data_IF_064499207994
#
_entry.id   IF_064499207994
#
_cell.length_a   1.000
_cell.length_b   1.000
_cell.length_c   1.000
_cell.angle_alpha   90.00
_cell.angle_beta   90.00
_cell.angle_gamma   90.00
#
_symmetry.space_group_name_H-M   'P 1'
#
loop_
_entity.id
_entity.type
_entity.pdbx_description
1 polymer ?
#
# COMPACT_ATOMS: atom_id res chain seq x y z
N UNK A 1 20.27 12.16 -10.32
CA UNK A 1 21.28 11.01 -10.39
C UNK A 1 20.59 10.02 -9.70
N UNK A 2 20.96 8.50 -10.47
CA UNK A 2 20.69 7.49 -9.89
C UNK A 2 21.51 6.83 -8.82
N UNK A 3 21.86 7.47 -7.87
CA UNK A 3 22.73 6.87 -7.16
C UNK A 3 23.16 5.94 -6.52
N UNK A 4 22.16 4.84 -6.59
CA UNK A 4 21.88 3.39 -5.76
C UNK A 4 21.99 2.82 -6.70
N UNK A 5 23.26 1.33 -6.84
CA UNK A 5 23.06 0.22 -7.55
C UNK A 5 21.45 -0.59 -7.41
N UNK A 6 21.57 -1.05 -8.49
CA UNK A 6 20.62 -1.96 -8.83
C UNK A 6 20.28 -2.99 -7.56
N UNK A 7 21.49 -3.50 -7.08
CA UNK A 7 21.26 -4.11 -5.72
C UNK A 7 21.42 -4.18 -5.25
N UNK A 8 21.62 -2.70 -4.73
CA UNK A 8 21.29 -2.07 -3.46
C UNK A 8 19.89 -1.44 -2.79
N UNK A 9 19.33 -1.19 -4.30
CA UNK A 9 17.92 -0.74 -4.31
C UNK A 9 16.70 -2.39 -4.05
N UNK A 10 17.47 -3.10 -4.59
CA UNK A 10 16.82 -4.86 -4.86
C UNK A 10 16.63 -5.50 -3.22
N UNK A 11 17.99 -4.88 -2.21
CA UNK A 11 18.48 -5.22 -0.96
C UNK A 11 17.42 -4.51 -0.22
N UNK A 12 17.31 -2.97 -0.23
CA UNK A 12 16.35 -2.59 0.42
C UNK A 12 14.41 -3.09 0.42
N UNK A 13 14.61 -2.86 -1.02
CA UNK A 13 13.20 -3.16 -1.11
C UNK A 13 12.45 -4.79 -0.87
N UNK A 14 13.56 -5.76 -0.62
CA UNK A 14 13.35 -7.04 0.03
C UNK A 14 13.44 -7.40 2.10
N UNK A 15 14.35 -5.96 2.04
CA UNK A 15 14.81 -6.01 3.66
C UNK A 15 13.35 -5.17 4.34
N UNK A 16 13.23 -3.93 3.73
CA UNK A 16 12.27 -3.36 4.52
C UNK A 16 10.68 -3.06 4.36
N UNK A 17 10.39 -4.08 2.64
CA UNK A 17 8.71 -4.49 2.32
C UNK A 17 8.76 -5.63 3.46
N UNK A 18 9.13 -6.13 4.53
CA UNK A 18 8.90 -7.18 4.76
C UNK A 18 7.97 -6.82 6.31
N UNK A 19 6.80 -7.88 6.48
CA UNK A 19 6.04 -7.25 7.34
C UNK A 19 5.52 -6.11 7.46
N UNK A 20 5.17 -5.52 6.43
CA UNK A 20 4.22 -4.20 6.18
C UNK A 20 2.93 -3.98 5.33
N UNK A 21 2.57 -3.30 5.90
CA UNK A 21 1.21 -2.86 6.06
C UNK A 21 0.37 -2.06 4.27
N UNK A 22 -0.74 -2.02 3.55
CA UNK A 22 -0.92 -1.29 2.91
C UNK A 22 -2.28 -0.73 3.99
N UNK A 23 -1.83 0.21 4.10
CA UNK A 23 -3.25 2.30 4.03
C UNK A 23 -3.79 2.48 3.13
N UNK A 24 -5.20 3.45 3.05
CA UNK A 24 -6.02 3.76 2.10
C UNK A 24 -5.88 5.14 2.93
N UNK A 25 -5.94 6.00 1.85
CA UNK A 25 -6.42 7.58 2.49
C UNK A 25 -7.44 8.32 1.53
N UNK A 26 -8.02 9.31 2.50
CA UNK A 26 -8.81 10.24 1.70
C UNK A 26 -8.17 11.40 1.92
N UNK A 27 -7.86 12.16 0.42
CA UNK A 27 -6.83 12.91 0.82
C UNK A 27 -5.88 13.00 1.36
N UNK A 28 -5.53 13.50 2.31
CA UNK A 28 -4.03 13.56 3.22
C UNK A 28 -4.45 12.50 4.36
N UNK A 29 -5.63 12.43 4.87
CA UNK A 29 -6.18 11.53 6.09
C UNK A 29 -6.15 9.90 6.09
N UNK A 30 -5.34 8.70 6.62
CA UNK A 30 -5.37 7.84 6.63
C UNK A 30 -6.87 7.50 6.91
N UNK A 31 -8.02 6.67 6.29
CA UNK A 31 -9.31 6.10 6.61
C UNK A 31 -9.27 5.72 8.20
N UNK A 32 -9.90 6.55 8.46
CA UNK A 32 -10.40 6.87 10.69
C UNK A 32 -11.76 6.30 10.86
N UNK A 33 -12.18 4.73 10.37
CA UNK A 33 -13.08 4.28 10.36
C UNK A 33 -13.25 2.74 11.27
N UNK A 34 -13.98 2.43 11.91
CA UNK A 34 -14.06 1.48 12.75
C UNK A 34 -14.32 -0.09 11.81
N UNK A 35 -14.76 0.17 10.83
CA UNK A 35 -14.51 -0.86 9.92
C UNK A 35 -13.14 -1.13 9.09
N UNK A 36 -12.45 -0.06 9.36
CA UNK A 36 -11.61 -0.28 8.47
C UNK A 36 -9.99 -0.37 9.19
N UNK A 37 -9.10 -1.21 8.03
CA UNK A 37 -8.18 -1.48 9.31
C UNK A 37 -6.78 -1.85 8.05
N UNK A 38 -5.48 -1.26 8.02
CA UNK A 38 -4.60 -1.75 7.00
C UNK A 38 -4.56 -3.27 7.50
N UNK A 39 -3.98 -3.36 5.39
CA UNK A 39 -3.71 -4.77 5.19
C UNK A 39 -2.52 -5.39 5.29
N UNK A 40 -1.90 -6.38 5.71
CA UNK A 40 -0.74 -6.82 5.77
C UNK A 40 -0.42 -7.14 4.10
N UNK A 41 1.25 -7.06 3.52
CA UNK A 41 0.61 -7.07 1.88
C UNK A 41 2.26 -7.91 2.14
N UNK A 42 2.51 -8.69 1.18
CA UNK A 42 3.89 -10.00 1.24
C UNK A 42 4.14 -8.68 -0.45
N UNK A 43 5.49 -9.44 -0.58
CA UNK A 43 5.94 -8.41 -2.05
C UNK A 43 6.78 -9.32 -2.71
N UNK A 44 6.95 -9.90 -3.84
CA UNK A 44 7.82 -10.22 -4.68
C UNK A 44 9.17 -10.31 -4.54
N UNK A 45 10.15 -11.18 -5.07
CA UNK A 45 11.29 -10.29 -4.58
C UNK A 45 11.97 -9.28 -5.89
N UNK A 46 12.44 -8.35 -5.03
CA UNK A 46 12.91 -7.39 -6.20
C UNK A 46 13.56 -7.56 -6.92
N UNK A 47 13.45 -7.10 -8.25
CA UNK A 47 14.63 -7.34 -9.57
C UNK A 47 14.32 -5.76 -9.72
N UNK A 48 15.70 -5.75 -10.42
CA UNK A 48 15.39 -3.94 -11.47
C UNK A 48 14.70 -2.79 -10.30
N UNK A 49 15.54 -2.85 -9.35
CA UNK A 49 15.11 -2.12 -8.47
C UNK A 49 13.33 -1.99 -8.28
N UNK A 50 12.89 -2.65 -8.12
CA UNK A 50 11.29 -2.43 -8.15
C UNK A 50 11.25 -3.96 -7.56
N UNK A 51 9.75 -3.79 -7.28
CA UNK A 51 8.82 -4.96 -6.49
C UNK A 51 7.11 -4.63 -6.93
N UNK A 52 6.62 -5.56 -6.45
CA UNK A 52 5.26 -5.58 -6.45
C UNK A 52 4.59 -6.30 -5.72
N UNK A 53 2.94 -6.35 -5.12
CA UNK A 53 2.53 -7.23 -4.12
C UNK A 53 2.16 -8.29 -4.91
N UNK A 54 2.62 -9.38 -4.55
CA UNK A 54 2.37 -10.53 -4.99
C UNK A 54 1.16 -11.36 -4.66
N UNK A 55 0.35 -11.05 -4.29
CA UNK A 55 -0.83 -11.43 -3.93
C UNK A 55 -2.40 -10.53 -4.02
N UNK A 56 -3.71 -10.35 -4.21
CA UNK A 56 -4.66 -9.57 -3.77
C UNK A 56 -4.65 -9.17 -2.58
N UNK A 57 -4.66 -7.59 -2.22
CA UNK A 57 -5.41 -7.18 -1.40
C UNK A 57 -6.45 -6.56 -0.84
N UNK A 58 -7.14 -7.45 0.02
CA UNK A 58 -8.72 -7.47 0.04
C UNK A 58 -9.06 -6.97 1.42
N UNK A 59 -9.17 -5.36 1.44
CA UNK A 59 -10.14 -4.56 2.45
C UNK A 59 -11.20 -5.57 3.41
N UNK A 60 -11.50 -5.29 4.34
CA UNK A 60 -12.51 -5.39 5.21
C UNK A 60 -13.80 -4.35 4.47
N UNK A 61 -15.44 -4.96 4.18
CA UNK A 61 -16.34 -4.57 3.74
C UNK A 61 -16.83 -3.52 4.86
N UNK A 62 -16.88 -2.50 4.25
CA UNK A 62 -17.02 -1.00 4.24
C UNK A 62 -18.58 -1.24 5.20
N UNK A 63 -18.82 -0.60 6.52
CA UNK A 63 -19.80 -0.86 7.59
C UNK A 63 -20.43 0.69 7.55
N UNK A 64 -19.62 1.81 7.32
CA UNK A 64 -19.41 3.06 7.06
C UNK A 64 -18.95 3.41 5.91
N UNK A 65 -19.55 5.02 5.70
CA UNK A 65 -18.56 5.81 4.45
C UNK A 65 -17.50 6.19 4.30
N UNK A 66 -16.61 5.53 4.47
CA UNK A 66 -14.68 5.61 3.98
C UNK A 66 -14.38 7.01 2.91
N UNK A 67 -15.51 6.95 2.15
CA UNK A 67 -14.75 8.28 1.44
C UNK A 67 -14.18 7.76 0.30
N UNK A 68 -13.67 8.87 -0.39
CA UNK A 68 -12.81 8.83 -1.81
C UNK A 68 -11.00 8.56 -1.31
N UNK A 69 -11.03 7.61 -1.50
CA UNK A 69 -9.50 7.05 -1.56
C UNK A 69 -9.01 7.21 -3.02
N UNK A 70 -8.27 8.28 -2.30
CA UNK A 70 -7.04 9.04 -3.17
C UNK A 70 -5.65 8.88 -3.38
N UNK A 71 -5.30 8.15 -2.16
CA UNK A 71 -3.78 8.04 -2.10
C UNK A 71 -3.69 6.23 -1.04
N UNK A 72 -2.80 5.68 -1.66
CA UNK A 72 -2.20 4.54 -1.11
C UNK A 72 -0.81 4.89 -0.63
N UNK A 73 -0.56 3.61 0.90
CA UNK A 73 0.19 3.97 1.33
C UNK A 73 0.69 2.52 2.44
N UNK A 74 2.14 2.70 2.50
CA UNK A 74 3.02 1.45 3.18
C UNK A 74 3.21 1.79 4.43
N UNK A 75 3.30 1.03 5.46
CA UNK A 75 3.25 1.25 6.65
C UNK A 75 4.36 -0.06 7.40
N UNK A 76 5.16 0.39 8.50
CA UNK A 76 5.83 -0.73 8.91
C UNK A 76 5.15 -1.35 10.06
N UNK A 77 3.88 -0.74 10.18
CA UNK A 77 3.17 -1.56 11.39
C UNK A 77 1.60 -1.48 10.82
N UNK A 78 0.75 -2.58 11.51
CA UNK A 78 -0.73 -2.73 10.80
C UNK A 78 -1.12 -1.30 12.06
N UNK A 79 -0.81 -0.63 13.55
CA UNK A 79 -1.19 0.26 14.08
C UNK A 79 0.05 1.69 13.83
N UNK A 80 -0.44 2.35 14.11
CA UNK A 80 0.88 3.49 14.20
C UNK A 80 1.75 3.56 13.17
N UNK A 81 3.16 3.14 13.97
CA UNK A 81 3.92 2.88 12.60
C UNK A 81 5.00 3.84 11.94
N UNK A 82 6.03 3.92 10.55
CA UNK A 82 6.11 4.45 9.98
C UNK A 82 5.87 4.30 8.62
N UNK A 83 5.71 5.42 8.43
CA UNK A 83 5.12 5.68 6.35
C UNK A 83 6.56 5.49 5.67
N UNK A 84 6.22 3.96 4.55
CA UNK A 84 7.43 4.06 4.18
C UNK A 84 7.53 4.29 2.80
N UNK A 85 6.50 4.30 1.75
CA UNK A 85 5.90 5.22 0.28
C UNK A 85 4.32 5.87 0.76
N UNK A 86 4.02 6.33 -0.63
CA UNK A 86 3.31 6.84 -0.89
C UNK A 86 2.87 7.59 -2.00
N UNK A 87 1.72 6.54 -2.66
CA UNK A 87 1.45 7.28 -3.43
C UNK A 87 0.05 7.30 -4.24
N UNK A 88 -0.46 8.54 -4.88
CA UNK A 88 -1.46 8.69 -5.51
C UNK A 88 -2.03 6.86 -6.27
N UNK A 89 -3.25 6.59 -6.06
CA UNK A 89 -4.03 5.78 -6.55
C UNK A 89 -4.12 6.14 -7.71
N UNK A 90 -4.97 5.04 -9.18
CA UNK A 90 -4.69 5.21 -10.08
C UNK A 90 -5.99 5.80 -11.02
N UNK A 91 -7.03 5.31 -9.90
CA UNK A 91 -8.51 5.72 -9.94
C UNK A 91 -8.56 6.22 -8.87
N UNK A 92 -9.32 7.46 -8.18
CA UNK A 92 -10.05 7.52 -7.13
C UNK A 92 -11.04 6.69 -6.91
N UNK A 93 -11.63 5.72 -6.44
CA UNK A 93 -12.73 5.03 -5.74
C UNK A 93 -13.30 5.51 -4.29
N UNK A 94 -14.46 6.15 -4.53
CA UNK A 94 -15.48 6.15 -3.31
C UNK A 94 -16.39 4.82 -2.77
N UNK A 95 -16.03 4.60 -1.08
CA UNK A 95 -16.08 3.29 -0.57
C UNK A 95 -17.28 3.73 0.10
N UNK A 96 -18.69 3.31 -0.12
CA UNK A 96 -19.54 3.63 0.38
C UNK A 96 -19.92 2.56 1.21
N UNK A 97 -21.24 2.39 2.40
CA UNK A 97 -21.55 0.83 3.00
C UNK A 97 -21.39 -0.17 1.73
N UNK A 98 -21.25 -0.96 2.60
CA UNK A 98 -20.93 -2.20 1.56
C UNK A 98 -20.02 -2.49 0.92
N UNK A 99 -19.80 -1.21 0.38
CA UNK A 99 -18.74 -1.82 -0.52
C UNK A 99 -17.02 -2.14 0.16
N UNK A 100 -16.44 -2.24 -1.12
CA UNK A 100 -15.13 -3.09 -0.92
C UNK A 100 -14.29 -2.41 -1.68
N UNK A 101 -13.00 -2.28 -1.00
CA UNK A 101 -11.95 -1.87 -2.15
C UNK A 101 -10.54 -3.11 -1.81
N UNK A 102 -10.15 -3.08 -3.19
CA UNK A 102 -9.33 -4.26 -3.95
C UNK A 102 -7.70 -3.69 -4.24
N UNK A 103 -7.48 -4.03 -3.94
CA UNK A 103 -5.81 -3.93 -4.68
C UNK A 103 -5.62 -5.25 -5.62
N UNK A 104 -5.66 -5.72 -6.68
CA UNK A 104 -5.44 -6.75 -7.30
C UNK A 104 -3.86 -6.97 -7.22
N UNK A 105 -2.85 -8.24 -7.31
CA UNK A 105 -1.79 -8.65 -7.14
C UNK A 105 -1.22 -8.12 -8.50
N UNK A 106 0.50 -7.64 -8.18
CA UNK A 106 1.17 -6.90 -9.08
C UNK A 106 0.72 -5.60 -9.54
N UNK A 107 -0.76 -4.94 -8.61
CA UNK A 107 -0.98 -3.83 -9.09
C UNK A 107 -0.06 -2.51 -7.87
N UNK A 108 -0.19 -2.84 -6.85
CA UNK A 108 1.17 -2.13 -6.32
C UNK A 108 2.40 -2.31 -6.36
N UNK A 109 2.88 -1.31 -6.97
CA UNK A 109 4.48 -1.28 -7.25
C UNK A 109 4.92 -0.22 -6.81
N UNK A 110 6.15 -0.73 -5.97
CA UNK A 110 7.20 0.30 -5.80
C UNK A 110 8.39 -0.49 -6.38
N UNK A 111 9.00 1.53 -6.32
CA UNK A 111 10.33 1.70 -7.51
C UNK A 111 11.31 2.34 -6.48
N UNK A 112 12.71 2.42 -6.46
CA UNK A 112 13.64 3.19 -6.02
C UNK A 112 13.86 3.47 -7.16
N UNK A 113 14.32 4.85 -7.55
CA UNK A 113 14.72 6.07 -8.59
C UNK A 113 16.26 6.06 -7.94
#
# INVERSE_FOLDING_TARGET
MDNMTTYLKNKVLNQELTGVHVALFSGAVEVAKASYTRKPVTFAAAADGQTSNNADILFPIAQEVWGEITHIAIFDAATAGNMLFMSPAEFVKTIDVSSQYKIPKNYLIVRLR
#
